data_IF_969761108285
#
_entry.id   IF_969761108285
#
_cell.length_a   1.000
_cell.length_b   1.000
_cell.length_c   1.000
_cell.angle_alpha   90.00
_cell.angle_beta   90.00
_cell.angle_gamma   90.00
#
_symmetry.space_group_name_H-M   'P 1'
#
loop_
_entity.id
_entity.type
_entity.pdbx_description
1 polymer ?
#
# COMPACT_ATOMS: atom_id res chain seq x y z
N UNK A 1 -11.16 -12.82 -10.46
CA UNK A 1 -10.34 -13.09 -11.54
C UNK A 1 -9.84 -11.69 -12.68
N UNK A 2 -11.39 -10.84 -13.34
CA UNK A 2 -10.73 -10.19 -14.13
C UNK A 2 -9.68 -9.24 -14.14
N UNK A 3 -9.79 -8.58 -12.48
CA UNK A 3 -8.69 -7.57 -11.75
C UNK A 3 -7.12 -8.18 -12.06
N UNK A 4 -7.02 -9.52 -11.50
CA UNK A 4 -5.70 -9.84 -11.80
C UNK A 4 -5.26 -10.10 -12.93
N UNK A 5 -6.03 -10.78 -13.93
CA UNK A 5 -5.73 -10.75 -15.56
C UNK A 5 -5.16 -9.39 -15.65
N UNK A 6 -5.96 -8.07 -15.45
CA UNK A 6 -5.85 -6.79 -15.79
C UNK A 6 -4.77 -6.75 -15.69
N UNK A 7 -3.82 -6.65 -14.43
CA UNK A 7 -2.85 -6.16 -14.11
C UNK A 7 -1.75 -7.23 -14.36
N UNK A 8 -2.00 -8.45 -14.48
CA UNK A 8 -0.91 -8.85 -15.36
C UNK A 8 -0.97 -8.65 -17.10
N UNK A 9 -1.38 -8.17 -17.87
CA UNK A 9 -1.80 -7.78 -18.74
C UNK A 9 -1.02 -6.40 -19.02
N UNK A 10 -0.99 -5.74 -18.22
CA UNK A 10 -0.55 -4.36 -17.81
C UNK A 10 0.87 -4.54 -17.79
N UNK A 11 1.40 -5.47 -17.25
CA UNK A 11 2.64 -5.77 -16.79
C UNK A 11 2.70 -6.24 -18.03
N UNK A 12 2.63 -7.09 -18.78
CA UNK A 12 3.34 -7.82 -20.07
C UNK A 12 3.27 -6.88 -20.96
N UNK A 13 2.34 -5.68 -21.54
CA UNK A 13 2.62 -4.32 -22.24
C UNK A 13 3.40 -3.79 -21.24
N UNK A 14 3.79 -3.49 -20.19
CA UNK A 14 4.74 -2.46 -20.26
C UNK A 14 6.26 -3.42 -19.99
N UNK A 15 6.18 -4.31 -19.76
CA UNK A 15 7.70 -5.08 -20.03
C UNK A 15 8.33 -5.22 -21.75
N UNK A 16 6.95 -5.22 -22.18
CA UNK A 16 7.46 -5.41 -23.79
C UNK A 16 7.92 -3.55 -24.39
N UNK A 17 7.79 -2.60 -23.53
CA UNK A 17 8.11 -1.30 -24.18
C UNK A 17 9.62 -1.36 -23.46
N UNK A 18 9.92 -2.02 -22.01
CA UNK A 18 11.32 -1.85 -21.81
C UNK A 18 11.44 -2.29 -21.94
N UNK A 19 11.74 -3.72 -22.44
CA UNK A 19 12.58 -4.50 -23.23
C UNK A 19 13.03 -3.84 -24.78
N UNK A 20 12.17 -3.55 -25.31
CA UNK A 20 12.14 -2.62 -26.62
C UNK A 20 13.14 -1.66 -26.58
N UNK A 21 13.10 -0.78 -25.06
CA UNK A 21 13.50 0.57 -25.20
C UNK A 21 14.87 0.13 -24.41
N UNK A 22 15.19 -0.46 -24.16
CA UNK A 22 16.87 -1.64 -23.52
C UNK A 22 17.19 -1.56 -24.86
N UNK A 23 16.78 -2.16 -25.55
CA UNK A 23 17.72 -2.26 -26.92
C UNK A 23 18.22 -1.21 -27.42
N UNK A 24 16.94 -0.54 -27.89
CA UNK A 24 17.78 1.35 -28.82
C UNK A 24 18.75 1.69 -27.80
N UNK A 25 18.72 1.86 -26.36
CA UNK A 25 19.69 2.39 -25.49
C UNK A 25 21.12 1.32 -25.34
N UNK A 26 21.24 0.42 -25.56
CA UNK A 26 21.88 -0.33 -25.79
C UNK A 26 22.74 -0.26 -26.97
N UNK A 27 22.25 0.00 -27.92
CA UNK A 27 22.80 0.42 -29.46
C UNK A 27 22.12 1.57 -30.06
N UNK A 28 22.67 2.89 -29.61
CA UNK A 28 22.05 4.25 -29.92
C UNK A 28 22.58 4.54 -31.26
N UNK A 29 23.66 3.59 -32.00
CA UNK A 29 24.42 3.86 -33.13
C UNK A 29 23.51 3.13 -34.01
N UNK A 30 22.98 1.96 -33.73
CA UNK A 30 22.20 1.04 -34.74
C UNK A 30 20.64 1.58 -35.03
N UNK A 31 20.39 1.71 -33.74
CA UNK A 31 18.77 2.29 -34.00
C UNK A 31 18.83 3.65 -34.57
N UNK A 32 19.68 4.83 -34.31
CA UNK A 32 19.81 5.98 -35.51
C UNK A 32 19.97 6.35 -37.12
N UNK A 33 20.72 5.10 -36.98
CA UNK A 33 21.00 4.81 -38.84
C UNK A 33 19.62 4.01 -38.93
N UNK A 34 19.20 2.98 -38.18
CA UNK A 34 18.07 2.67 -38.78
C UNK A 34 16.78 3.76 -39.15
N UNK A 35 16.68 4.76 -37.77
CA UNK A 35 15.55 5.65 -37.95
C UNK A 35 15.60 6.77 -39.21
N UNK A 36 17.27 7.19 -38.73
CA UNK A 36 17.45 8.42 -40.53
C UNK A 36 17.07 7.08 -41.84
N UNK A 37 17.58 6.10 -42.25
CA UNK A 37 17.59 5.38 -43.20
C UNK A 37 15.44 5.08 -42.96
N UNK A 38 14.94 5.27 -42.24
CA UNK A 38 13.83 4.51 -42.40
C UNK A 38 12.81 5.83 -42.29
N UNK A 39 12.83 6.89 -41.60
CA UNK A 39 11.71 7.78 -41.11
C UNK A 39 12.55 9.48 -41.53
N UNK A 40 11.62 10.22 -41.59
CA UNK A 40 12.58 11.62 -41.68
C UNK A 40 12.86 12.43 -40.35
N UNK A 41 12.95 11.38 -39.45
CA UNK A 41 13.28 11.75 -37.89
C UNK A 41 15.05 11.61 -38.09
N UNK A 42 15.59 12.65 -37.27
CA UNK A 42 17.02 12.69 -37.01
C UNK A 42 17.17 11.64 -36.07
N UNK A 43 18.47 10.85 -36.14
CA UNK A 43 19.22 9.81 -35.41
C UNK A 43 19.39 10.40 -33.99
N UNK A 44 19.43 11.45 -33.77
CA UNK A 44 19.80 12.18 -32.09
C UNK A 44 18.77 11.77 -31.40
N UNK A 45 17.49 11.70 -32.44
CA UNK A 45 16.02 11.06 -31.24
C UNK A 45 16.67 9.59 -30.77
N UNK A 46 17.12 8.93 -31.19
CA UNK A 46 17.17 7.32 -30.87
C UNK A 46 17.20 7.26 -29.56
N UNK A 47 18.30 7.66 -28.58
CA UNK A 47 18.17 7.84 -27.55
C UNK A 47 17.22 8.10 -26.42
N UNK A 48 16.68 9.45 -26.87
CA UNK A 48 15.29 9.72 -26.72
C UNK A 48 14.13 9.40 -25.98
N UNK A 49 13.92 8.15 -27.77
CA UNK A 49 12.68 7.47 -27.92
C UNK A 49 13.25 5.72 -27.18
N UNK A 50 14.58 5.50 -26.91
CA UNK A 50 14.97 4.27 -26.07
C UNK A 50 14.43 4.72 -24.54
N UNK A 51 15.25 6.07 -24.18
CA UNK A 51 14.13 6.09 -22.80
C UNK A 51 12.66 6.52 -22.40
N UNK A 52 12.16 7.31 -23.50
CA UNK A 52 10.98 7.05 -23.57
C UNK A 52 10.19 5.75 -22.88
N UNK A 53 10.68 5.27 -24.24
CA UNK A 53 9.97 3.58 -23.89
C UNK A 53 9.78 2.82 -22.37
N UNK A 54 11.49 2.91 -21.97
CA UNK A 54 11.64 2.22 -21.13
C UNK A 54 10.58 3.08 -19.67
N UNK A 55 10.81 4.60 -19.48
CA UNK A 55 9.90 5.67 -18.80
C UNK A 55 8.94 5.11 -18.68
N UNK A 56 7.96 5.14 -20.18
CA UNK A 56 6.88 4.93 -20.06
C UNK A 56 6.10 3.61 -19.99
N UNK A 57 7.09 2.62 -20.45
CA UNK A 57 6.38 1.20 -20.04
C UNK A 57 6.36 0.80 -18.32
N UNK A 58 7.58 1.58 -17.44
CA UNK A 58 7.73 1.66 -16.45
C UNK A 58 6.43 2.04 -15.34
N UNK A 59 6.25 3.29 -15.97
CA UNK A 59 5.36 4.18 -15.45
C UNK A 59 3.55 3.29 -16.12
N UNK A 60 3.48 2.70 -17.06
CA UNK A 60 2.50 1.76 -17.05
C UNK A 60 2.58 0.44 -16.58
N UNK A 61 3.61 -0.13 -16.30
CA UNK A 61 3.93 -1.52 -15.60
C UNK A 61 3.40 -1.57 -13.52
N UNK A 62 3.93 0.12 -13.31
CA UNK A 62 3.14 0.55 -12.34
C UNK A 62 2.26 0.86 -11.76
N UNK A 63 1.21 1.12 -12.60
CA UNK A 63 0.17 1.29 -12.61
C UNK A 63 -0.14 2.98 -11.87
N UNK A 64 1.06 3.60 -12.17
CA UNK A 64 0.99 4.90 -12.20
C UNK A 64 0.66 5.99 -13.54
N UNK A 65 -0.57 6.68 -13.11
CA UNK A 65 -0.94 7.62 -14.02
C UNK A 65 -1.44 6.77 -15.71
N UNK A 66 -1.91 5.66 -15.58
CA UNK A 66 -1.73 4.59 -16.84
C UNK A 66 -2.81 5.17 -17.91
N UNK A 67 -3.61 5.86 -18.38
CA UNK A 67 -4.36 6.42 -18.95
C UNK A 67 -3.40 7.18 -19.45
N UNK A 68 -2.84 7.80 -19.19
CA UNK A 68 -1.75 9.43 -19.70
C UNK A 68 -0.75 8.58 -20.35
N UNK A 69 0.03 7.48 -19.39
CA UNK A 69 0.74 6.63 -20.41
C UNK A 69 0.17 6.05 -21.26
N UNK A 70 -0.85 5.18 -21.29
CA UNK A 70 -1.48 4.02 -22.08
C UNK A 70 -1.71 5.30 -23.70
N UNK A 71 -1.95 6.68 -23.57
CA UNK A 71 -2.31 7.23 -25.16
C UNK A 71 -0.56 7.85 -25.22
N UNK A 72 -0.12 7.78 -24.49
CA UNK A 72 1.16 8.02 -25.04
C UNK A 72 1.80 7.04 -25.93
N UNK A 73 1.98 5.42 -25.22
CA UNK A 73 2.68 4.79 -25.76
C UNK A 73 1.26 4.40 -27.33
N UNK A 74 0.22 4.50 -27.01
CA UNK A 74 -0.74 4.52 -28.16
C UNK A 74 0.12 4.97 -29.54
N UNK A 75 -0.42 6.47 -29.19
CA UNK A 75 0.36 7.65 -30.07
C UNK A 75 1.79 6.87 -30.32
N UNK A 76 2.27 6.73 -29.37
CA UNK A 76 3.97 6.35 -30.25
C UNK A 76 3.76 4.74 -31.39
N UNK A 77 3.17 4.16 -30.63
CA UNK A 77 3.24 2.89 -31.52
C UNK A 77 2.97 3.03 -32.72
N UNK A 78 1.59 3.69 -32.82
CA UNK A 78 0.89 4.20 -34.32
C UNK A 78 1.86 4.86 -35.16
N UNK A 79 2.55 5.74 -34.51
CA UNK A 79 4.00 6.43 -35.66
C UNK A 79 5.04 5.38 -35.78
N UNK A 80 5.29 4.96 -34.55
CA UNK A 80 6.55 3.40 -34.96
C UNK A 80 6.08 3.00 -35.99
N UNK A 81 4.91 2.04 -36.13
CA UNK A 81 4.05 1.30 -37.13
C UNK A 81 3.83 2.20 -38.98
N UNK A 82 3.40 3.01 -38.48
CA UNK A 82 3.52 4.05 -39.58
C UNK A 82 4.62 4.31 -40.59
N UNK A 83 5.55 4.94 -40.06
CA UNK A 83 7.06 5.19 -40.13
C UNK A 83 8.29 4.08 -40.91
N UNK A 84 7.90 2.88 -39.54
CA UNK A 84 8.95 1.88 -39.99
C UNK A 84 8.66 0.22 -40.34
N UNK A 85 7.42 0.48 -40.20
CA UNK A 85 6.51 -0.98 -40.47
C UNK A 85 5.29 -0.50 -41.82
N UNK A 86 5.83 -0.01 -42.55
CA UNK A 86 4.85 0.46 -43.81
C UNK A 86 4.81 -0.48 -45.30
N UNK A 87 5.82 -0.57 -45.41
CA UNK A 87 5.80 -2.19 -46.20
C UNK A 87 5.79 -3.61 -45.95
N UNK A 88 4.16 -3.52 -45.96
CA UNK A 88 3.60 -4.59 -45.70
C UNK A 88 3.23 -5.56 -46.44
N UNK A 89 4.43 -5.28 -47.68
CA UNK A 89 5.05 -6.70 -49.05
C UNK A 89 6.16 -7.62 -48.17
N UNK A 90 6.56 -7.39 -47.34
CA UNK A 90 7.77 -8.08 -47.07
C UNK A 90 6.69 -8.83 -45.92
N UNK A 91 6.79 -9.87 -45.67
CA UNK A 91 5.70 -10.74 -44.29
C UNK A 91 6.44 -10.46 -43.29
N UNK A 92 7.89 -10.51 -42.77
CA UNK A 92 8.34 -10.22 -41.84
C UNK A 92 8.08 -8.22 -41.12
N UNK A 93 7.88 -7.64 -41.89
CA UNK A 93 7.46 -5.68 -41.65
C UNK A 93 6.27 -6.50 -41.02
N UNK A 94 5.01 -6.90 -42.32
CA UNK A 94 3.90 -6.86 -41.82
C UNK A 94 3.45 -7.80 -40.51
N UNK A 95 4.35 -9.04 -39.82
CA UNK A 95 4.26 -9.32 -38.73
C UNK A 95 4.92 -8.47 -37.43
N UNK A 96 5.57 -7.43 -37.91
CA UNK A 96 5.71 -6.51 -36.94
C UNK A 96 5.32 -5.43 -36.45
N UNK A 97 4.47 -5.07 -37.48
CA UNK A 97 2.85 -4.24 -38.13
C UNK A 97 2.08 -4.56 -37.09
N UNK A 98 1.95 -6.02 -37.31
CA UNK A 98 0.80 -7.02 -36.47
C UNK A 98 0.54 -7.06 -35.15
N UNK A 99 2.17 -7.23 -34.67
CA UNK A 99 2.49 -7.24 -33.45
C UNK A 99 2.20 -5.78 -32.96
N UNK A 100 2.23 -4.77 -33.64
CA UNK A 100 2.33 -3.32 -32.84
C UNK A 100 0.81 -2.86 -32.75
N UNK A 101 -0.14 -3.73 -33.81
CA UNK A 101 -1.99 -3.24 -33.95
C UNK A 101 -2.28 -3.84 -32.52
N UNK A 102 -1.68 -5.37 -32.38
CA UNK A 102 -2.22 -6.05 -30.91
C UNK A 102 -2.23 -5.17 -30.01
N UNK A 103 -0.65 -4.32 -29.78
CA UNK A 103 -0.35 -4.14 -28.70
C UNK A 103 -1.08 -2.78 -28.26
N UNK A 104 -1.10 -1.88 -29.61
CA UNK A 104 -2.17 -0.44 -29.45
C UNK A 104 -3.96 -1.38 -28.83
N UNK A 105 -4.37 -2.19 -29.47
CA UNK A 105 -5.14 -2.74 -29.03
C UNK A 105 -5.40 -3.34 -27.52
N UNK A 106 -4.48 -4.00 -27.12
CA UNK A 106 -4.01 -3.81 -25.15
C UNK A 106 -3.85 -2.74 -24.95
N UNK A 107 -2.88 -1.88 -24.86
CA UNK A 107 -3.46 -0.26 -24.45
C UNK A 107 -5.01 0.33 -24.51
N UNK A 108 -5.43 0.36 -25.31
CA UNK A 108 -6.81 0.64 -25.51
C UNK A 108 -7.30 0.16 -24.68
N UNK A 109 -7.25 -1.46 -24.08
CA UNK A 109 -8.18 -2.14 -22.97
C UNK A 109 -7.46 -1.32 -21.37
N UNK A 110 -5.96 -1.30 -21.33
CA UNK A 110 -5.62 -0.75 -20.22
C UNK A 110 -6.11 0.47 -20.26
N UNK A 111 -6.20 1.31 -21.28
CA UNK A 111 -6.72 2.57 -21.24
C UNK A 111 -8.16 2.77 -20.53
N UNK A 112 -8.87 1.66 -21.51
CA UNK A 112 -10.62 1.75 -20.89
C UNK A 112 -10.58 1.53 -19.48
N UNK A 113 -10.17 0.63 -19.22
CA UNK A 113 -9.69 0.09 -17.62
C UNK A 113 -9.09 0.78 -16.33
N UNK A 114 -7.84 1.48 -17.06
CA UNK A 114 -7.46 2.53 -16.27
C UNK A 114 -7.71 3.07 -15.00
N UNK A 115 -9.06 2.81 -14.71
CA UNK A 115 -9.96 3.02 -13.57
C UNK A 115 -10.14 2.22 -12.32
N UNK A 116 -10.02 1.26 -12.94
CA UNK A 116 -10.33 -0.16 -11.94
C UNK A 116 -9.30 -0.51 -10.97
N UNK A 117 -9.59 0.28 -9.71
CA UNK A 117 -9.05 0.53 -8.56
C UNK A 117 -7.47 0.79 -8.58
N UNK A 118 -7.05 1.96 -7.99
CA UNK A 118 -5.67 2.41 -7.53
C UNK A 118 -5.41 1.55 -6.35
N UNK A 119 -3.76 0.81 -6.78
CA UNK A 119 -3.79 -0.14 -5.66
C UNK A 119 -4.14 0.14 -3.97
N UNK A 120 -4.13 1.82 -4.19
CA UNK A 120 -4.36 2.23 -2.57
C UNK A 120 -6.01 1.98 -2.28
N UNK A 121 -6.86 1.96 -3.43
CA UNK A 121 -8.30 1.40 -3.24
C UNK A 121 -8.55 0.42 -1.95
N UNK A 122 -7.51 -0.60 -2.64
CA UNK A 122 -7.31 -2.53 -1.74
C UNK A 122 -7.04 -2.24 -0.82
N UNK A 123 -5.75 -1.38 -0.20
CA UNK A 123 -4.72 -0.93 0.67
C UNK A 123 -6.41 -0.16 1.69
N UNK A 124 -6.28 0.39 1.13
CA UNK A 124 -7.47 1.60 2.16
C UNK A 124 -8.54 0.52 2.38
N UNK A 125 -9.55 0.09 1.42
CA UNK A 125 -10.27 -1.22 1.82
C UNK A 125 -10.08 -2.11 2.84
N UNK A 126 -8.76 -2.24 2.81
CA UNK A 126 -7.98 -3.06 3.79
C UNK A 126 -7.74 -2.76 5.40
N UNK A 127 -7.38 -1.16 5.08
CA UNK A 127 -7.03 -0.65 6.09
C UNK A 127 -8.26 -0.13 6.86
N UNK A 128 -9.27 0.35 6.76
CA UNK A 128 -10.65 0.89 6.84
C UNK A 128 -11.43 -0.77 7.74
N UNK A 129 -11.14 -1.94 7.19
CA UNK A 129 -11.38 -2.97 7.38
C UNK A 129 -10.68 -3.60 9.12
N UNK A 130 -9.54 -3.56 8.99
CA UNK A 130 -8.55 -3.56 10.13
C UNK A 130 -9.32 -2.28 11.48
N UNK A 131 -9.08 -1.41 11.03
CA UNK A 131 -10.07 -0.01 11.58
C UNK A 131 -11.23 -0.60 12.21
N UNK A 132 -11.77 -0.90 11.44
CA UNK A 132 -13.22 -1.39 11.97
C UNK A 132 -13.32 -2.57 12.91
N UNK A 133 -12.49 -3.66 12.79
CA UNK A 133 -12.20 -4.51 13.22
C UNK A 133 -11.89 -3.81 14.54
N UNK A 134 -10.49 -3.51 14.72
CA UNK A 134 -10.21 -3.03 16.25
C UNK A 134 -10.99 -2.23 17.10
N UNK A 135 -11.88 -1.39 16.41
CA UNK A 135 -12.78 -0.42 17.19
C UNK A 135 -13.95 -1.59 17.59
N UNK A 136 -14.10 -2.54 17.08
CA UNK A 136 -15.09 -3.32 17.38
C UNK A 136 -15.03 -4.26 18.44
N UNK A 137 -13.65 -4.74 18.37
CA UNK A 137 -12.64 -5.64 19.37
C UNK A 137 -12.55 -4.84 20.69
N UNK A 138 -12.11 -3.62 20.07
CA UNK A 138 -12.28 -2.79 21.49
C UNK A 138 -13.82 -2.12 22.49
N UNK A 139 -15.04 -2.24 21.44
CA UNK A 139 -16.45 -2.23 21.75
C UNK A 139 -16.57 -3.45 22.45
N UNK A 140 -15.86 -4.61 21.63
CA UNK A 140 -16.70 -5.95 23.12
C UNK A 140 -16.15 -6.02 24.11
N UNK A 141 -14.53 -5.30 24.11
CA UNK A 141 -13.64 -5.99 25.27
C UNK A 141 -14.30 -4.71 26.25
N UNK A 142 -14.84 -3.24 25.80
CA UNK A 142 -15.62 -2.73 27.28
C UNK A 142 -17.06 -3.13 27.32
N UNK A 143 -17.72 -4.39 26.41
CA UNK A 143 -18.74 -4.26 27.18
C UNK A 143 -18.72 -6.04 28.00
N UNK A 144 -18.08 -6.54 27.35
CA UNK A 144 -17.31 -8.08 28.42
C UNK A 144 -17.14 -7.46 29.42
N UNK A 145 -15.66 -6.43 29.43
CA UNK A 145 -15.39 -5.85 30.89
C UNK A 145 -16.52 -5.41 31.94
N UNK A 146 -17.29 -4.06 31.22
CA UNK A 146 -18.79 -4.03 31.66
C UNK A 146 -19.55 -5.12 32.28
N UNK A 147 -20.11 -6.50 31.39
CA UNK A 147 -20.71 -7.63 32.60
C UNK A 147 -20.00 -8.30 33.13
N UNK A 148 -18.72 -8.51 32.95
CA UNK A 148 -17.73 -9.21 34.03
C UNK A 148 -17.86 -8.24 35.19
N UNK A 149 -17.59 -6.92 35.30
CA UNK A 149 -17.70 -5.92 36.60
C UNK A 149 -19.12 -6.02 36.85
N UNK A 150 -19.77 -6.21 35.89
CA UNK A 150 -21.50 -6.04 36.94
C UNK A 150 -21.71 -7.94 37.22
N UNK A 151 -21.20 -9.11 36.93
CA UNK A 151 -21.09 -10.51 36.72
C UNK A 151 -20.81 -10.87 38.49
N UNK A 152 -19.49 -10.03 38.64
CA UNK A 152 -19.11 -10.39 39.97
C UNK A 152 -20.00 -10.22 41.09
N UNK A 153 -21.20 -11.14 41.62
CA UNK A 153 -21.54 -10.76 43.25
C UNK A 153 -20.74 -10.60 44.02
N UNK A 154 -20.46 -9.30 44.10
CA UNK A 154 -20.18 -9.34 45.59
C UNK A 154 -20.93 -9.74 46.77
N UNK A 155 -20.34 -10.45 47.21
CA UNK A 155 -20.51 -11.41 48.46
C UNK A 155 -20.65 -10.83 49.29
N UNK A 156 -21.57 -9.87 50.07
CA UNK A 156 -21.59 -9.39 51.44
C UNK A 156 -20.64 -10.22 52.02
N UNK A 157 -19.40 -10.20 52.70
CA UNK A 157 -18.60 -11.08 53.76
C UNK A 157 -19.26 -10.50 55.20
N UNK A 158 -20.54 -12.11 55.01
CA UNK A 158 -21.31 -12.03 56.47
C UNK A 158 -20.38 -11.89 57.46
N UNK A 159 -20.01 -11.05 58.35
CA UNK A 159 -19.54 -11.01 59.18
C UNK A 159 -20.50 -12.04 60.58
N UNK A 160 -19.82 -13.08 60.95
CA UNK A 160 -20.89 -13.76 61.92
C UNK A 160 -20.55 -13.05 62.78
N UNK A 161 -21.80 -12.64 64.03
CA UNK A 161 -21.23 -12.22 64.55
C UNK A 161 -20.94 -12.80 66.61
N UNK A 162 -19.71 -12.16 66.74
CA UNK A 162 -19.05 -12.74 67.26
C UNK A 162 -19.51 -12.32 68.63
N UNK A 163 -19.98 -13.27 69.45
CA UNK A 163 -20.47 -12.92 70.60
C UNK A 163 -20.00 -12.50 71.78
N UNK A 164 -20.36 -11.49 72.52
CA UNK A 164 -19.62 -10.37 73.44
C UNK A 164 -19.51 -11.17 74.73
N UNK A 165 -18.04 -11.39 74.75
CA UNK A 165 -17.73 -11.68 76.25
C UNK A 165 -17.04 -10.41 76.90
N UNK A 166 -17.85 -10.28 78.19
CA UNK A 166 -17.59 -9.11 78.84
C UNK A 166 -16.25 -8.92 79.40
N UNK A 167 -15.27 -8.54 78.75
CA UNK A 167 -13.94 -8.34 79.94
C UNK A 167 -14.22 -6.72 80.31
N UNK A 168 -13.76 -7.42 81.64
CA UNK A 168 -13.04 -6.49 82.86
C UNK A 168 -12.52 -5.34 82.47
N UNK A 169 -12.44 -4.27 83.77
CA UNK A 169 -12.02 -3.01 83.30
C UNK A 169 -10.58 -3.21 83.54
N UNK A 170 -9.99 -2.52 82.74
CA UNK A 170 -8.68 -2.79 82.41
C UNK A 170 -7.64 -1.61 83.36
N UNK A 171 -6.78 -1.59 84.15
CA UNK A 171 -6.17 -0.53 85.41
C UNK A 171 -5.29 0.55 84.64
N UNK A 172 -5.60 1.47 84.88
CA UNK A 172 -5.14 2.80 84.16
C UNK A 172 -3.40 2.77 84.19
N UNK A 173 -3.14 2.42 83.40
CA UNK A 173 -1.31 2.78 83.37
C UNK A 173 -1.06 4.35 83.73
N UNK A 174 -0.48 5.01 84.84
CA UNK A 174 -0.05 6.18 84.71
C UNK A 174 1.18 5.97 84.14
N UNK A 175 1.77 6.96 83.30
CA UNK A 175 2.25 7.39 82.70
C UNK A 175 3.83 7.72 83.62
N UNK A 176 4.97 7.51 83.70
CA UNK A 176 6.09 8.32 84.43
C UNK A 176 6.44 9.76 83.51
N UNK A 177 5.99 10.30 84.26
CA UNK A 177 6.58 11.96 84.41
C UNK A 177 8.13 11.69 84.55
N UNK A 178 8.88 12.27 83.18
CA UNK A 178 10.40 12.34 82.47
C UNK A 178 10.80 13.78 83.64
N UNK A 179 11.19 13.66 84.42
CA UNK A 179 11.81 14.73 85.11
C UNK A 179 13.30 15.22 83.94
N UNK A 180 13.53 15.92 83.26
CA UNK A 180 14.46 15.92 82.21
C UNK A 180 15.65 17.17 82.44
N UNK A 181 15.59 17.83 83.29
CA UNK A 181 16.24 18.99 84.04
C UNK A 181 17.25 18.72 85.48
N UNK A 182 16.47 18.14 85.89
CA UNK A 182 16.96 17.00 87.19
C UNK A 182 16.92 17.90 88.45
N UNK A 183 16.24 19.09 88.48
CA UNK A 183 15.82 19.92 90.23
C UNK A 183 14.76 19.77 90.70
N UNK A 184 14.25 18.45 90.33
CA UNK A 184 13.01 17.90 91.29
C UNK A 184 11.82 18.38 91.27
N UNK A 185 11.40 19.19 90.48
CA UNK A 185 10.07 20.12 90.29
C UNK A 185 9.06 19.24 88.92
N UNK A 186 8.13 18.88 88.99
CA UNK A 186 6.92 18.35 87.76
C UNK A 186 6.75 19.98 86.59
N UNK A 187 7.04 19.50 85.33
CA UNK A 187 6.49 20.77 84.51
C UNK A 187 4.90 20.51 84.07
#
# INVERSE_FOLDING_TARGET
MATIAAIIGRILIGVLFIIAGLGKVMDPAGTAQYMEASSPFPGSLALGVGIFEIAAGLVLASGFMTRIASLALIGFTALATLFFHSKVTDPAVAAMALKNLAVIGGLLMVFAYGQMRGRMDVIEERAKRLDAEVRAAHAEGKAEGATTVAAQPVTPVVAEPVAAEPVAPRPVAVKPVVDRDGDGRPD
#
